data_IF_867320820051
#
_entry.id   IF_867320820051
#
_cell.length_a   1.000
_cell.length_b   1.000
_cell.length_c   1.000
_cell.angle_alpha   90.00
_cell.angle_beta   90.00
_cell.angle_gamma   90.00
#
_symmetry.space_group_name_H-M   'P 1'
#
loop_
_entity.id
_entity.type
_entity.pdbx_description
1 polymer ?
#
# COMPACT_ATOMS: atom_id res chain seq x y z
N UNK A 1 9.79 22.08 -25.66
CA UNK A 1 10.64 21.01 -25.88
C UNK A 1 9.84 19.85 -26.00
N UNK A 2 9.65 18.81 -26.78
CA UNK A 2 9.27 17.77 -27.46
C UNK A 2 9.77 16.91 -26.05
N UNK A 3 8.82 16.07 -25.67
CA UNK A 3 9.81 15.20 -24.78
C UNK A 3 9.32 13.33 -25.60
N UNK A 4 10.03 12.52 -25.08
CA UNK A 4 9.67 11.15 -25.75
C UNK A 4 9.24 10.18 -24.65
N UNK A 5 8.17 9.70 -24.53
CA UNK A 5 7.09 8.93 -23.65
C UNK A 5 7.09 8.18 -23.88
N UNK A 6 7.74 6.98 -22.77
CA UNK A 6 7.77 5.60 -23.20
C UNK A 6 7.85 5.06 -21.59
N UNK A 7 8.09 3.71 -21.48
CA UNK A 7 8.05 2.67 -20.48
C UNK A 7 9.77 3.01 -20.32
N UNK A 8 10.57 3.09 -19.33
CA UNK A 8 11.66 3.35 -19.09
C UNK A 8 12.77 2.42 -18.96
N UNK A 9 13.37 2.98 -19.86
CA UNK A 9 14.93 1.54 -19.59
C UNK A 9 15.46 1.58 -18.07
N UNK A 10 16.31 0.81 -18.12
CA UNK A 10 17.39 0.53 -16.88
C UNK A 10 17.83 1.70 -16.49
N UNK A 11 18.58 2.62 -17.74
CA UNK A 11 19.31 4.32 -16.98
C UNK A 11 17.90 5.26 -16.70
N UNK A 12 16.66 5.40 -17.17
CA UNK A 12 15.92 6.01 -17.20
C UNK A 12 15.40 6.06 -16.04
N UNK A 13 14.83 4.39 -15.11
CA UNK A 13 14.79 3.99 -13.86
C UNK A 13 16.00 4.90 -12.57
N UNK A 14 17.56 4.20 -12.82
CA UNK A 14 18.34 5.23 -12.49
C UNK A 14 18.11 6.91 -11.89
N UNK A 15 18.16 7.19 -13.22
CA UNK A 15 17.58 8.74 -13.62
C UNK A 15 16.47 9.29 -12.34
N UNK A 16 15.56 8.38 -12.93
CA UNK A 16 14.22 8.60 -11.93
C UNK A 16 14.27 8.53 -10.53
N UNK A 17 15.48 7.71 -9.87
CA UNK A 17 15.87 7.87 -8.46
C UNK A 17 16.75 8.62 -8.17
N UNK A 18 17.53 8.83 -8.78
CA UNK A 18 18.05 10.48 -8.68
C UNK A 18 17.42 11.62 -8.62
N UNK A 19 16.77 11.84 -9.54
CA UNK A 19 15.76 13.11 -9.41
C UNK A 19 14.78 12.93 -7.93
N UNK A 20 14.04 12.16 -7.53
CA UNK A 20 13.70 12.12 -6.32
C UNK A 20 14.64 12.12 -5.12
N UNK A 21 15.82 12.00 -5.40
CA UNK A 21 16.40 12.13 -4.23
C UNK A 21 16.23 13.22 -2.88
N UNK A 22 15.83 14.68 -3.48
CA UNK A 22 15.37 15.60 -2.82
C UNK A 22 14.08 15.56 -2.07
N UNK A 23 12.90 14.56 -2.62
CA UNK A 23 12.26 15.12 -2.07
C UNK A 23 11.60 13.42 -1.45
N UNK A 24 11.96 12.66 -2.33
CA UNK A 24 11.55 11.04 -1.11
C UNK A 24 13.18 10.14 -0.83
N UNK A 25 13.45 10.90 -0.18
CA UNK A 25 15.10 10.31 0.09
C UNK A 25 14.55 8.49 1.45
N UNK A 26 15.51 7.40 0.45
CA UNK A 26 15.43 6.18 1.46
C UNK A 26 16.63 6.04 2.03
N UNK A 27 17.70 7.22 1.63
CA UNK A 27 18.95 7.46 2.58
C UNK A 27 19.76 8.76 2.59
N UNK A 28 20.57 8.84 3.64
CA UNK A 28 21.12 10.32 3.42
C UNK A 28 22.19 10.67 2.26
N UNK A 29 22.67 8.75 2.40
CA UNK A 29 23.98 8.86 1.31
C UNK A 29 23.15 9.05 -0.38
N UNK A 30 23.34 9.52 -1.53
CA UNK A 30 22.56 9.13 -2.77
C UNK A 30 23.12 7.97 -3.39
N UNK A 31 23.72 7.52 -3.45
CA UNK A 31 23.99 6.21 -4.03
C UNK A 31 23.62 4.80 -3.51
N UNK A 32 23.24 4.88 -2.30
CA UNK A 32 22.60 3.81 -1.64
C UNK A 32 21.24 4.33 -1.67
N UNK A 33 20.54 5.68 -1.81
CA UNK A 33 19.21 5.91 -1.83
C UNK A 33 19.17 5.17 -3.09
N UNK A 34 19.94 5.21 -4.38
CA UNK A 34 19.03 4.74 -5.97
C UNK A 34 19.77 3.23 -5.30
N UNK A 35 20.22 2.79 -4.79
CA UNK A 35 20.41 1.40 -4.87
C UNK A 35 19.16 0.99 -4.01
N UNK A 36 19.03 1.45 -2.81
CA UNK A 36 17.57 0.73 -1.93
C UNK A 36 16.00 1.27 -2.78
N UNK A 37 16.10 2.25 -3.58
CA UNK A 37 14.78 2.26 -4.35
C UNK A 37 14.85 1.01 -5.71
N UNK A 38 15.87 0.32 -6.38
CA UNK A 38 15.80 0.08 -7.37
C UNK A 38 15.95 -1.88 -7.02
N UNK A 39 16.40 -2.18 -5.47
CA UNK A 39 16.63 -3.36 -4.87
C UNK A 39 14.83 -3.74 -4.17
N UNK A 40 14.43 -2.34 -4.04
CA UNK A 40 13.04 -2.48 -3.66
C UNK A 40 11.67 -3.43 -4.62
N UNK A 41 11.93 -3.95 -3.59
CA UNK A 41 10.42 -5.44 -4.20
C UNK A 41 9.44 -4.43 -5.01
N UNK A 42 8.46 -3.44 -3.94
CA UNK A 42 7.82 -2.85 -4.52
C UNK A 42 7.95 -2.06 -5.38
N UNK A 43 9.21 -1.29 -5.73
CA UNK A 43 9.35 -0.62 -7.16
C UNK A 43 9.68 -1.54 -8.34
N UNK A 44 10.24 -2.83 -8.05
CA UNK A 44 10.60 -3.68 -9.03
C UNK A 44 8.79 -4.49 -9.67
N UNK A 45 7.75 -4.10 -9.17
CA UNK A 45 6.32 -4.51 -9.50
C UNK A 45 5.52 -3.39 -10.88
N UNK A 46 6.75 -2.33 -10.81
CA UNK A 46 6.12 -1.08 -11.36
C UNK A 46 6.61 -1.40 -12.59
N UNK A 47 5.48 -0.99 -14.21
CA UNK A 47 6.50 -0.38 -15.04
C UNK A 47 6.27 1.10 -14.63
N UNK A 48 8.05 1.25 -14.74
CA UNK A 48 8.23 3.06 -14.93
C UNK A 48 7.89 3.42 -16.22
N UNK A 49 7.31 4.50 -15.94
CA UNK A 49 6.56 5.58 -17.41
C UNK A 49 7.66 6.66 -17.35
N UNK A 50 8.14 7.44 -18.20
CA UNK A 50 9.02 8.76 -18.08
C UNK A 50 9.21 9.26 -19.50
N UNK A 51 9.13 10.96 -19.46
CA UNK A 51 9.29 11.76 -20.44
C UNK A 51 10.44 11.95 -20.61
N UNK A 52 11.04 11.55 -21.58
CA UNK A 52 12.60 12.13 -21.52
C UNK A 52 12.72 13.13 -22.89
N UNK A 53 13.95 14.06 -22.41
CA UNK A 53 14.09 15.27 -23.35
C UNK A 53 15.47 14.93 -23.75
N UNK A 54 16.34 15.32 -24.00
CA UNK A 54 17.62 15.14 -25.67
C UNK A 54 18.49 14.68 -24.48
N UNK A 55 18.41 14.73 -23.21
CA UNK A 55 19.58 14.10 -22.65
C UNK A 55 19.41 13.09 -20.85
N UNK A 56 18.44 13.47 -20.86
CA UNK A 56 17.57 13.19 -18.98
C UNK A 56 16.29 12.93 -19.23
N UNK A 57 16.00 12.50 -18.31
CA UNK A 57 14.43 11.65 -17.58
C UNK A 57 14.17 13.42 -16.93
N UNK A 58 12.80 13.99 -17.77
CA UNK A 58 12.23 15.59 -17.35
C UNK A 58 10.93 14.96 -16.17
N UNK A 59 10.27 14.05 -16.40
CA UNK A 59 9.33 14.03 -15.87
C UNK A 59 9.52 12.17 -15.76
N UNK A 60 8.95 11.43 -14.61
CA UNK A 60 8.88 10.12 -14.19
C UNK A 60 7.54 9.84 -13.34
N UNK A 61 7.05 8.48 -13.73
CA UNK A 61 5.85 7.59 -12.55
C UNK A 61 6.10 6.54 -12.23
N UNK A 62 5.49 5.55 -11.52
CA UNK A 62 5.10 4.24 -11.77
C UNK A 62 3.69 3.68 -11.70
N UNK A 63 3.91 2.76 -12.39
CA UNK A 63 2.38 2.46 -12.71
C UNK A 63 2.49 1.53 -12.15
N UNK A 64 2.00 0.76 -11.35
CA UNK A 64 1.82 -0.61 -10.15
C UNK A 64 0.88 -0.97 -10.55
N UNK A 65 0.54 -2.60 -10.67
CA UNK A 65 -0.31 -3.45 -11.00
C UNK A 65 -1.24 -4.00 -9.93
N UNK A 66 -2.38 -3.42 -9.66
CA UNK A 66 -3.89 -3.85 -8.59
C UNK A 66 -4.35 -4.04 -9.48
N UNK A 67 -5.59 -5.16 -8.94
CA UNK A 67 -6.79 -5.58 -8.93
C UNK A 67 -7.79 -5.21 -7.52
N UNK A 68 -9.01 -3.98 -8.24
CA UNK A 68 -10.35 -3.55 -7.23
C UNK A 68 -11.14 -4.80 -7.57
N UNK A 69 -11.81 -5.14 -6.25
CA UNK A 69 -13.49 -6.08 -6.22
C UNK A 69 -13.79 -5.05 -6.02
N UNK A 70 -14.73 -4.80 -7.63
CA UNK A 70 -16.17 -4.13 -7.75
C UNK A 70 -16.98 -5.22 -8.13
N UNK A 71 -18.31 -4.71 -7.18
CA UNK A 71 -19.52 -5.81 -7.35
C UNK A 71 -18.78 -6.88 -7.72
N UNK A 72 -18.26 -8.00 -6.91
CA UNK A 72 -17.80 -9.25 -6.70
C UNK A 72 -17.06 -9.81 -8.01
N UNK A 73 -16.59 -8.51 -8.73
CA UNK A 73 -15.61 -8.84 -9.69
C UNK A 73 -14.17 -8.01 -9.31
N UNK A 74 -13.29 -9.06 -9.41
CA UNK A 74 -11.97 -8.24 -10.12
C UNK A 74 -11.14 -7.58 -11.16
N UNK A 75 -11.11 -6.60 -10.79
CA UNK A 75 -11.30 -5.14 -11.71
C UNK A 75 -9.55 -4.94 -11.61
N UNK A 76 -9.12 -5.45 -13.40
CA UNK A 76 -7.44 -4.49 -13.14
C UNK A 76 -7.41 -2.97 -13.20
N UNK A 77 -6.36 -2.77 -12.67
CA UNK A 77 -6.43 -1.32 -11.99
C UNK A 77 -4.77 -0.47 -12.02
N UNK A 78 -4.64 0.33 -12.33
CA UNK A 78 -3.25 1.12 -12.05
C UNK A 78 -3.23 1.93 -11.22
N UNK A 79 -2.40 1.82 -10.03
CA UNK A 79 -1.88 2.55 -9.06
C UNK A 79 -0.87 3.40 -9.51
N UNK A 80 -1.41 4.46 -9.52
CA UNK A 80 -0.27 5.33 -10.01
C UNK A 80 0.62 6.15 -8.63
N UNK A 81 2.06 6.08 -8.60
CA UNK A 81 2.73 6.80 -7.36
C UNK A 81 3.88 7.18 -8.78
N UNK A 82 4.97 7.72 -7.41
CA UNK A 82 6.30 8.37 -7.48
C UNK A 82 6.33 9.76 -9.00
N UNK A 83 5.13 9.74 -9.24
CA UNK A 83 4.99 11.00 -10.31
C UNK A 83 6.06 12.60 -9.65
N UNK A 84 6.67 12.61 -10.61
CA UNK A 84 7.58 13.54 -10.43
C UNK A 84 8.29 14.41 -11.72
N UNK A 85 8.47 15.49 -11.16
CA UNK A 85 8.73 16.56 -12.34
C UNK A 85 10.11 17.11 -12.14
N UNK A 86 11.07 17.04 -12.60
CA UNK A 86 12.47 18.04 -12.35
C UNK A 86 12.18 19.13 -12.13
N UNK A 87 12.55 20.14 -11.39
CA UNK A 87 12.23 21.69 -11.06
C UNK A 87 12.42 22.59 -12.14
N UNK A 88 13.29 22.35 -12.91
CA UNK A 88 13.49 23.13 -13.74
C UNK A 88 12.67 23.12 -15.19
N UNK A 89 11.74 22.22 -15.18
CA UNK A 89 11.25 21.35 -15.82
C UNK A 89 9.23 21.36 -15.62
N UNK A 90 9.43 22.15 -14.64
CA UNK A 90 7.84 22.46 -13.62
C UNK A 90 6.86 23.48 -14.51
N UNK A 91 5.64 23.21 -14.58
CA UNK A 91 4.76 24.76 -15.17
C UNK A 91 4.89 24.11 -16.38
N UNK A 92 5.70 22.88 -17.16
CA UNK A 92 5.44 22.92 -18.66
C UNK A 92 4.26 22.17 -19.15
N UNK A 93 3.61 21.11 -17.79
CA UNK A 93 2.76 20.08 -18.12
C UNK A 93 2.81 18.98 -18.64
N UNK A 94 4.50 18.95 -18.22
CA UNK A 94 4.79 17.28 -18.73
C UNK A 94 4.48 16.14 -17.89
N UNK A 95 3.96 16.61 -16.54
CA UNK A 95 3.27 15.06 -15.89
C UNK A 95 2.01 15.19 -16.29
N UNK A 96 1.47 16.05 -16.84
CA UNK A 96 -0.04 15.87 -17.51
C UNK A 96 0.62 15.26 -18.82
N UNK A 97 1.25 15.09 -19.53
CA UNK A 97 1.42 14.46 -20.75
C UNK A 97 1.74 13.22 -20.54
N UNK A 98 2.88 12.66 -18.98
CA UNK A 98 3.06 11.89 -19.08
C UNK A 98 1.93 10.79 -18.52
N UNK A 99 1.10 11.90 -17.39
CA UNK A 99 -0.28 11.20 -16.78
C UNK A 99 -0.96 10.60 -18.33
N UNK A 100 -1.65 11.00 -19.03
CA UNK A 100 -2.39 10.57 -20.29
C UNK A 100 -1.96 9.47 -20.86
N UNK A 101 -0.59 9.70 -20.95
CA UNK A 101 0.32 8.94 -22.27
C UNK A 101 0.03 7.64 -21.23
N UNK A 102 0.56 7.56 -19.85
CA UNK A 102 0.55 6.09 -19.26
C UNK A 102 -1.00 5.17 -18.57
N UNK A 103 -2.05 5.99 -18.84
CA UNK A 103 -3.51 5.93 -18.88
C UNK A 103 -3.45 5.19 -20.33
N UNK A 104 -3.11 5.64 -21.24
CA UNK A 104 -3.09 4.75 -22.67
C UNK A 104 -2.73 3.94 -22.54
N UNK A 105 -1.49 3.89 -22.51
CA UNK A 105 -0.70 2.46 -22.49
C UNK A 105 -1.07 1.45 -21.35
N UNK A 106 -1.89 1.51 -19.95
CA UNK A 106 -2.47 0.78 -19.11
C UNK A 106 -3.95 0.34 -19.73
N UNK A 107 -4.96 1.16 -19.81
CA UNK A 107 -6.13 1.01 -21.11
C UNK A 107 -5.59 -0.08 -22.18
N UNK A 108 -4.66 -0.14 -22.95
CA UNK A 108 -4.32 -1.04 -23.84
C UNK A 108 -4.05 -2.30 -23.59
N UNK A 109 -4.05 -2.26 -22.06
CA UNK A 109 -3.67 -3.94 -21.39
C UNK A 109 -4.86 -4.51 -20.92
N UNK A 110 -5.61 -3.97 -20.79
CA UNK A 110 -7.12 -3.82 -20.27
C UNK A 110 -7.24 -2.95 -18.89
N UNK A 111 -6.54 -2.32 -18.44
CA UNK A 111 -6.75 -1.73 -17.30
C UNK A 111 -7.82 -0.57 -17.41
N UNK A 112 -8.66 -0.37 -16.75
CA UNK A 112 -10.13 0.47 -16.82
C UNK A 112 -10.08 1.42 -15.77
N UNK A 113 -8.91 1.08 -14.62
CA UNK A 113 -9.00 2.40 -13.40
C UNK A 113 -7.66 2.68 -13.14
N UNK A 114 -7.61 4.02 -12.76
CA UNK A 114 -6.62 4.36 -12.79
C UNK A 114 -6.50 5.01 -10.81
N UNK A 115 -5.66 4.89 -10.13
CA UNK A 115 -6.26 5.39 -8.32
C UNK A 115 -4.31 5.84 -8.16
N UNK A 116 -4.83 7.11 -7.30
CA UNK A 116 -3.28 7.35 -6.34
C UNK A 116 -3.55 8.31 -5.05
N UNK A 117 -2.33 8.53 -4.69
CA UNK A 117 -2.73 9.08 -3.15
C UNK A 117 -1.54 10.41 -3.51
N UNK A 118 -2.34 11.13 -3.17
CA UNK A 118 -1.50 12.64 -3.70
C UNK A 118 -0.87 13.65 -2.56
N UNK A 119 0.36 13.71 -2.35
CA UNK A 119 1.46 14.53 -1.60
C UNK A 119 0.99 15.84 -2.04
N UNK A 120 0.29 16.28 -2.50
CA UNK A 120 0.12 17.91 -3.46
C UNK A 120 -1.62 17.30 -3.09
N UNK A 121 -1.87 18.92 -3.32
CA UNK A 121 -3.15 19.58 -3.42
C UNK A 121 -4.08 18.69 -4.54
N UNK A 122 -4.97 17.71 -3.95
CA UNK A 122 -6.06 17.06 -4.92
C UNK A 122 -6.44 17.71 -6.27
N UNK A 123 -6.82 19.13 -6.09
CA UNK A 123 -7.43 20.14 -7.38
C UNK A 123 -6.03 19.84 -8.24
N UNK A 124 -5.30 19.33 -8.25
CA UNK A 124 -3.92 19.28 -9.13
C UNK A 124 -4.39 17.94 -10.40
N UNK A 125 -4.79 17.11 -9.37
CA UNK A 125 -5.54 15.51 -10.09
C UNK A 125 -6.69 16.01 -10.53
N UNK A 126 -7.57 16.68 -9.68
CA UNK A 126 -8.98 16.93 -10.37
C UNK A 126 -9.31 17.24 -11.74
N UNK A 127 -8.15 18.17 -12.10
CA UNK A 127 -8.04 19.09 -13.29
C UNK A 127 -7.63 17.61 -14.56
N UNK A 128 -7.19 16.59 -14.40
CA UNK A 128 -6.83 15.48 -15.01
C UNK A 128 -8.00 14.61 -15.11
N UNK A 129 -9.53 14.61 -14.23
CA UNK A 129 -10.39 13.72 -14.19
C UNK A 129 -10.18 12.89 -13.16
N UNK A 130 -9.37 13.09 -11.82
CA UNK A 130 -9.30 12.21 -10.59
C UNK A 130 -10.80 13.04 -9.78
N UNK A 131 -11.14 11.97 -9.09
CA UNK A 131 -12.48 12.37 -8.15
C UNK A 131 -11.62 11.63 -6.84
N UNK A 132 -11.86 12.69 -5.61
CA UNK A 132 -11.18 12.37 -4.09
C UNK A 132 -12.42 10.90 -4.03
N UNK A 133 -11.95 9.90 -3.68
CA UNK A 133 -12.48 9.08 -2.64
C UNK A 133 -11.83 9.03 -1.25
N UNK A 134 -12.86 8.73 -0.38
CA UNK A 134 -12.00 8.90 0.91
C UNK A 134 -11.21 8.05 1.14
N UNK A 135 -10.10 8.87 1.80
CA UNK A 135 -9.16 7.61 2.38
C UNK A 135 -8.77 7.63 3.90
N UNK A 136 -9.59 6.90 4.84
CA UNK A 136 -9.42 6.43 6.71
C UNK A 136 -7.83 6.18 6.71
N UNK A 137 -7.46 7.26 7.96
CA UNK A 137 -5.94 7.03 8.43
C UNK A 137 -6.10 7.06 10.16
N UNK A 138 -6.34 6.16 10.75
CA UNK A 138 -6.55 5.79 12.14
C UNK A 138 -5.49 5.76 13.06
N UNK A 139 -5.19 6.02 14.22
CA UNK A 139 -3.74 5.95 15.04
C UNK A 139 -5.10 6.08 16.35
N UNK A 140 -4.36 4.72 17.14
CA UNK A 140 -4.65 4.34 18.35
C UNK A 140 -3.68 4.52 19.54
N UNK A 141 -3.74 5.45 20.14
CA UNK A 141 -2.96 5.37 21.51
C UNK A 141 -2.94 4.50 22.45
N UNK A 142 -2.39 3.71 22.89
CA UNK A 142 -2.94 2.41 23.56
C UNK A 142 -2.83 2.99 25.22
N UNK A 143 -2.29 3.67 25.43
CA UNK A 143 -1.73 4.21 26.64
C UNK A 143 -2.53 5.00 27.45
N UNK A 144 -3.97 4.62 27.35
CA UNK A 144 -4.48 4.78 28.14
C UNK A 144 -6.01 3.86 28.55
N UNK A 145 -5.83 2.94 27.66
CA UNK A 145 -6.82 1.02 27.82
C UNK A 145 -6.52 0.30 29.14
N UNK A 146 -7.00 0.83 29.95
CA UNK A 146 -7.29 -0.22 31.15
C UNK A 146 -8.21 -1.68 31.01
N UNK A 147 -8.32 -1.83 29.63
CA UNK A 147 -9.16 -2.92 29.22
C UNK A 147 -8.81 -4.11 28.79
N UNK A 148 -8.92 -5.19 29.82
CA UNK A 148 -8.64 -6.43 29.34
C UNK A 148 -9.56 -7.39 29.22
N UNK A 149 -9.85 -7.58 28.50
CA UNK A 149 -11.17 -8.61 27.45
C UNK A 149 -10.12 -10.62 27.33
N UNK A 150 -10.12 -10.49 28.63
CA UNK A 150 -10.08 -12.34 28.38
C UNK A 150 -10.11 -13.47 27.43
N UNK A 151 -10.97 -13.04 27.05
CA UNK A 151 -12.50 -13.64 25.83
C UNK A 151 -11.38 -13.65 24.54
N UNK A 152 -10.80 -12.53 24.17
CA UNK A 152 -10.04 -12.20 22.94
C UNK A 152 -8.40 -13.07 23.53
N UNK A 153 -8.20 -13.80 22.71
CA UNK A 153 -6.72 -14.91 22.31
C UNK A 153 -6.51 -14.33 21.42
N UNK A 154 -5.29 -14.22 20.89
CA UNK A 154 -4.34 -13.81 19.76
C UNK A 154 -3.17 -15.06 19.76
N UNK A 155 -3.68 -15.67 18.24
CA UNK A 155 -2.71 -17.33 18.27
C UNK A 155 -2.08 -16.90 16.98
N UNK A 156 -0.74 -16.88 17.28
CA UNK A 156 0.28 -16.72 16.25
C UNK A 156 0.30 -17.44 15.04
N UNK A 157 0.07 -17.43 13.82
CA UNK A 157 0.26 -18.29 12.60
C UNK A 157 1.02 -18.02 11.43
N UNK A 158 1.31 -18.93 10.42
CA UNK A 158 2.28 -19.00 9.18
C UNK A 158 0.86 -18.71 8.06
N UNK A 159 1.24 -17.40 7.66
CA UNK A 159 0.16 -17.28 6.40
C UNK A 159 0.38 -18.52 5.52
N UNK A 160 1.18 -19.14 5.33
CA UNK A 160 1.19 -19.77 3.80
C UNK A 160 0.37 -21.01 4.65
N UNK A 161 -0.03 -21.65 6.07
CA UNK A 161 -0.57 -22.51 6.01
C UNK A 161 -2.19 -22.52 6.39
N UNK A 162 -2.23 -20.67 6.28
CA UNK A 162 -3.25 -20.34 6.33
C UNK A 162 -3.87 -19.25 5.50
N UNK A 163 -3.54 -19.66 4.16
CA UNK A 163 -3.57 -18.32 3.34
C UNK A 163 -5.12 -18.47 2.87
N UNK A 164 -6.07 -19.67 3.03
CA UNK A 164 -7.35 -19.18 2.12
C UNK A 164 -8.25 -18.66 3.67
N UNK A 165 -8.05 -19.37 4.46
CA UNK A 165 -8.89 -18.84 6.20
C UNK A 165 -8.28 -17.18 6.12
N UNK A 166 -7.66 -16.72 5.67
CA UNK A 166 -6.68 -15.69 5.83
C UNK A 166 -7.38 -14.51 4.40
N UNK A 167 -7.51 -14.93 3.40
CA UNK A 167 -8.30 -14.47 2.26
C UNK A 167 -9.38 -14.26 2.20
N UNK A 168 -10.44 -15.41 2.91
CA UNK A 168 -11.95 -15.42 3.21
C UNK A 168 -12.25 -14.20 4.03
N UNK A 169 -11.29 -14.31 4.95
CA UNK A 169 -11.44 -13.29 6.67
C UNK A 169 -11.72 -11.83 6.07
N UNK A 170 -10.86 -11.65 4.85
CA UNK A 170 -10.58 -10.14 4.14
C UNK A 170 -11.51 -9.94 3.32
N UNK A 171 -11.85 -10.98 2.30
CA UNK A 171 -13.07 -10.95 1.58
C UNK A 171 -14.31 -10.49 2.40
N UNK A 172 -14.83 -11.36 3.33
CA UNK A 172 -16.04 -11.09 4.30
C UNK A 172 -15.87 -10.08 5.06
N UNK A 173 -14.87 -9.69 5.56
CA UNK A 173 -14.79 -8.10 6.34
C UNK A 173 -15.06 -6.74 5.21
N UNK A 174 -14.48 -6.85 4.51
CA UNK A 174 -14.71 -5.85 3.33
C UNK A 174 -16.07 -6.27 2.11
N UNK A 175 -16.94 -7.53 2.05
CA UNK A 175 -17.70 -7.41 1.41
C UNK A 175 -18.82 -6.36 1.38
N UNK A 176 -18.82 -5.43 2.30
CA UNK A 176 -19.90 -4.48 2.06
C UNK A 176 -19.10 -3.24 1.63
N UNK A 177 -18.77 -3.21 1.41
CA UNK A 177 -17.44 -2.08 0.70
C UNK A 177 -18.03 -1.99 -0.70
N UNK A 178 -18.25 -0.70 -1.79
CA UNK A 178 -18.42 -0.25 -3.21
C UNK A 178 -17.00 -0.78 -3.57
N UNK A 179 -16.11 -0.71 -3.14
CA UNK A 179 -14.60 -1.01 -4.10
C UNK A 179 -13.60 -1.15 -2.48
N UNK A 180 -12.91 -2.27 -2.90
CA UNK A 180 -11.73 -2.53 -2.28
C UNK A 180 -10.63 -3.56 -3.01
N UNK A 181 -9.13 -3.43 -2.73
CA UNK A 181 -8.06 -4.23 -3.20
C UNK A 181 -8.28 -5.39 -3.17
N UNK A 182 -8.76 -6.08 -4.50
CA UNK A 182 -8.75 -7.21 -4.55
C UNK A 182 -7.55 -7.77 -4.17
N UNK A 183 -7.47 -8.96 -3.37
CA UNK A 183 -6.11 -9.58 -2.65
C UNK A 183 -5.91 -10.95 -3.22
N UNK A 184 -5.49 -11.49 -4.56
CA UNK A 184 -5.10 -12.67 -5.13
C UNK A 184 -3.95 -13.19 -4.56
N UNK A 185 -3.92 -14.97 -4.79
CA UNK A 185 -3.07 -15.34 -3.96
C UNK A 185 -1.57 -14.59 -4.26
N UNK A 186 -1.44 -14.17 -5.54
CA UNK A 186 0.18 -13.78 -6.37
C UNK A 186 0.42 -12.17 -4.88
N UNK A 187 -0.91 -11.77 -4.76
CA UNK A 187 -0.45 -10.54 -4.25
C UNK A 187 -0.31 -10.57 -2.75
N UNK A 188 -1.18 -11.49 -2.17
CA UNK A 188 -1.10 -12.30 -0.50
C UNK A 188 1.04 -12.49 -0.31
N UNK A 189 1.58 -13.49 -1.39
CA UNK A 189 2.73 -13.49 -1.33
C UNK A 189 3.29 -12.59 -1.78
N UNK A 190 3.28 -11.41 -2.47
CA UNK A 190 4.15 -10.44 -2.62
C UNK A 190 3.89 -9.52 -0.91
N UNK A 191 2.91 -9.60 -0.56
CA UNK A 191 3.04 -8.87 1.04
C UNK A 191 3.76 -9.18 2.00
N UNK A 192 4.05 -10.91 1.91
CA UNK A 192 4.70 -11.71 2.62
C UNK A 192 6.42 -11.17 2.42
N UNK A 193 6.72 -11.31 0.91
CA UNK A 193 8.10 -10.51 0.30
C UNK A 193 8.60 -9.03 0.85
N UNK A 194 7.67 -8.27 0.57
CA UNK A 194 7.87 -6.67 0.88
C UNK A 194 7.74 -6.60 2.76
N UNK A 195 6.91 -7.45 3.34
CA UNK A 195 7.04 -7.02 4.65
C UNK A 195 7.71 -8.51 5.75
N UNK A 196 8.77 -9.21 5.22
CA UNK A 196 9.00 -10.47 5.70
C UNK A 196 8.91 -10.84 7.35
N UNK A 197 9.65 -9.86 7.99
CA UNK A 197 9.31 -9.32 9.27
C UNK A 197 7.69 -9.36 10.24
N UNK A 198 6.68 -9.18 8.95
CA UNK A 198 5.26 -9.22 9.63
C UNK A 198 4.69 -10.19 9.95
N UNK A 199 4.06 -10.37 11.82
CA UNK A 199 3.79 -11.43 11.86
C UNK A 199 2.18 -11.40 11.88
N UNK A 200 1.50 -12.54 11.89
CA UNK A 200 0.03 -12.69 11.79
C UNK A 200 -0.86 -13.48 13.14
N UNK A 201 -1.33 -12.62 13.54
CA UNK A 201 -2.29 -13.87 14.76
C UNK A 201 -3.90 -13.65 14.17
N UNK A 202 -4.38 -14.95 14.73
CA UNK A 202 -5.58 -15.36 14.56
C UNK A 202 -6.31 -14.43 15.84
N UNK A 203 -7.49 -13.99 15.83
CA UNK A 203 -8.43 -13.52 16.65
C UNK A 203 -8.82 -14.34 16.80
N UNK A 204 -8.81 -15.35 18.55
CA UNK A 204 -9.68 -16.49 19.18
C UNK A 204 -10.90 -15.42 20.04
N UNK A 205 -12.01 -15.31 19.88
CA UNK A 205 -13.05 -15.05 20.63
C UNK A 205 -14.14 -16.49 20.92
N UNK A 206 -14.05 -17.20 22.29
CA UNK A 206 -14.67 -17.94 23.05
C UNK A 206 -14.73 -19.54 21.94
N UNK A 207 -13.07 -19.86 21.99
CA UNK A 207 -12.52 -20.70 21.26
C UNK A 207 -12.85 -20.52 19.61
N UNK A 208 -13.58 -19.65 18.90
CA UNK A 208 -13.66 -19.76 17.65
C UNK A 208 -12.74 -18.30 17.09
N UNK A 209 -12.06 -18.84 15.63
CA UNK A 209 -11.21 -17.66 14.96
C UNK A 209 -12.29 -16.68 14.54
N UNK A 210 -12.75 -15.65 14.72
CA UNK A 210 -13.69 -14.45 14.39
C UNK A 210 -12.50 -14.05 13.11
N UNK A 211 -11.46 -13.79 12.88
CA UNK A 211 -10.55 -12.68 12.51
C UNK A 211 -9.06 -12.75 12.44
N UNK A 212 -8.52 -12.30 11.42
CA UNK A 212 -7.19 -12.02 11.44
C UNK A 212 -6.63 -10.59 12.34
N UNK A 213 -4.86 -10.41 12.29
CA UNK A 213 -4.63 -9.44 12.68
C UNK A 213 -3.07 -8.81 11.80
N UNK A 214 -2.67 -8.57 11.41
CA UNK A 214 -1.17 -8.70 10.44
C UNK A 214 -0.51 -7.70 11.59
N UNK A 215 0.84 -7.78 11.94
CA UNK A 215 1.11 -6.57 12.74
C UNK A 215 2.89 -6.89 12.91
N UNK A 216 3.50 -5.95 12.60
CA UNK A 216 4.57 -5.32 12.27
C UNK A 216 5.58 -4.57 13.71
N UNK A 217 6.66 -6.01 14.08
CA UNK A 217 7.34 -5.74 15.49
C UNK A 217 8.50 -4.62 14.91
N UNK A 218 8.24 -3.36 15.86
CA UNK A 218 8.96 -2.16 16.03
C UNK A 218 10.28 -2.14 16.67
N UNK A 219 9.89 -2.87 17.65
CA UNK A 219 11.16 -3.44 18.80
C UNK A 219 10.37 -2.57 20.26
N UNK A 220 10.18 -1.13 19.88
CA UNK A 220 9.64 -0.52 21.05
C UNK A 220 8.23 -0.27 20.88
N UNK A 221 7.54 -0.84 19.59
CA UNK A 221 6.46 -0.39 19.48
C UNK A 221 5.52 -1.44 18.86
N UNK A 222 4.47 -2.13 18.44
CA UNK A 222 3.80 -2.65 17.38
C UNK A 222 2.60 -2.04 16.43
N UNK A 223 3.18 -1.83 15.19
CA UNK A 223 2.21 -1.59 14.50
C UNK A 223 1.69 -2.10 13.92
N UNK A 224 0.37 -2.11 13.58
CA UNK A 224 -1.58 -2.04 13.24
C UNK A 224 -1.07 -2.45 11.55
N UNK A 225 -0.74 -3.24 10.86
CA UNK A 225 -0.81 -3.52 9.26
C UNK A 225 -1.73 -3.73 8.47
N UNK A 226 -3.12 -4.66 8.99
CA UNK A 226 -4.34 -5.10 8.69
C UNK A 226 -4.93 -5.79 9.89
N UNK A 227 -5.77 -5.22 9.36
CA UNK A 227 -6.96 -6.03 10.36
C UNK A 227 -8.32 -6.45 9.61
N UNK A 228 -8.87 -7.76 9.87
CA UNK A 228 -10.41 -8.36 9.33
C UNK A 228 -11.11 -8.89 10.75
N UNK A 229 -12.00 -8.48 11.07
CA UNK A 229 -12.72 -8.84 11.73
C UNK A 229 -14.31 -9.30 11.64
N UNK A 230 -14.11 -10.77 11.61
CA UNK A 230 -15.45 -11.06 10.84
C UNK A 230 -16.86 -11.04 11.43
N UNK A 231 -16.98 -10.56 12.66
CA UNK A 231 -18.43 -10.06 13.07
C UNK A 231 -18.98 -8.52 12.51
N UNK A 232 -20.04 -8.15 12.31
CA UNK A 232 -20.64 -7.04 11.82
C UNK A 232 -21.59 -6.70 12.65
N UNK A 233 -21.35 -6.67 13.84
CA UNK A 233 -21.33 -5.75 15.30
C UNK A 233 -20.82 -4.98 15.73
N UNK A 234 -20.89 -3.50 15.59
CA UNK A 234 -19.77 -2.53 16.00
C UNK A 234 -19.35 -2.96 17.71
N UNK A 235 -19.82 -3.53 18.49
CA UNK A 235 -19.72 -4.23 19.94
C UNK A 235 -18.60 -5.05 19.69
N UNK A 236 -18.80 -5.94 18.75
CA UNK A 236 -17.87 -7.04 18.32
C UNK A 236 -16.57 -7.04 18.22
N UNK A 237 -16.46 -5.91 16.80
CA UNK A 237 -15.55 -4.85 16.94
C UNK A 237 -14.72 -4.38 17.85
N UNK A 238 -15.77 -3.74 18.55
CA UNK A 238 -14.74 -2.95 19.61
C UNK A 238 -13.98 -3.69 20.80
N UNK A 239 -14.78 -4.88 20.80
CA UNK A 239 -13.90 -5.75 21.30
C UNK A 239 -12.80 -6.64 21.15
N UNK A 240 -13.33 -6.93 19.73
CA UNK A 240 -11.69 -7.55 19.04
C UNK A 240 -10.62 -6.12 19.22
N UNK A 241 -10.70 -5.42 19.15
CA UNK A 241 -9.90 -4.15 19.11
C UNK A 241 -9.56 -4.33 20.52
N UNK A 242 -10.22 -4.17 21.41
CA UNK A 242 -9.29 -4.15 23.05
C UNK A 242 -8.82 -5.00 23.31
N UNK A 243 -9.15 -6.25 23.01
CA UNK A 243 -8.26 -7.85 23.06
C UNK A 243 -6.86 -7.59 22.31
N UNK A 244 -6.90 -7.17 21.18
CA UNK A 244 -6.04 -7.27 20.25
C UNK A 244 -5.02 -6.33 21.26
N UNK A 245 -5.27 -4.53 21.35
CA UNK A 245 -4.54 -3.97 22.23
C UNK A 245 -4.27 -4.38 23.60
N UNK A 246 -4.59 -5.01 24.20
CA UNK A 246 -4.79 -5.64 25.52
C UNK A 246 -3.25 -6.54 25.30
N UNK A 247 -3.34 -7.79 24.28
CA UNK A 247 -2.29 -8.07 23.86
C UNK A 247 -0.94 -7.76 23.86
N UNK A 248 -1.09 -6.89 22.57
CA UNK A 248 0.22 -6.13 22.90
C UNK A 248 0.17 -5.49 23.58
N UNK A 249 -0.09 -4.51 24.65
CA UNK A 249 0.58 -3.94 25.49
C UNK A 249 1.02 -4.72 26.35
N UNK A 250 0.47 -6.13 26.79
CA UNK A 250 0.87 -6.94 27.91
C UNK A 250 2.32 -7.73 27.54
N UNK A 251 1.98 -7.84 26.19
CA UNK A 251 3.48 -8.58 25.58
C UNK A 251 4.43 -8.24 26.22
N UNK A 252 4.82 -6.14 25.78
CA UNK A 252 5.55 -6.54 26.24
C UNK A 252 5.88 -5.68 27.64
N UNK A 253 5.40 -6.27 28.87
CA UNK A 253 5.53 -6.56 29.72
C UNK A 253 6.09 -7.50 30.48
N UNK A 254 6.69 -8.68 29.35
CA UNK A 254 7.78 -9.31 29.90
C UNK A 254 9.21 -8.90 29.36
N UNK A 255 9.55 -8.76 31.30
CA UNK A 255 10.71 -8.47 31.74
C UNK A 255 11.34 -7.63 31.19
N UNK A 256 11.56 -6.55 32.23
CA UNK A 256 12.83 -5.41 32.83
C UNK A 256 13.46 -6.70 34.27
#
# INVERSE_FOLDING_TARGET
MMLSFRVATFQDRVQSFENIFDVWRSSDDFAEHVNLRLASIHHQRADFCVGVGEERVEVSLASFPFELSLADSAVPTSFIGCVHTISESRGKGYARQLMDWTEQFESARGTSISLLFSDIKPEYYSRLGYQLCPAHNGLIDIGSTEVRDDSIVLEEFRLKENLDWVSNCYNHAHAHLDAYVHRSEFYWWFLTKKDPYDKYFAINQNGKRTGFVRMKDEGIRWKLRDCSIGSLSAEDYDRAIDGIVSYFTNSKCKEV
#
